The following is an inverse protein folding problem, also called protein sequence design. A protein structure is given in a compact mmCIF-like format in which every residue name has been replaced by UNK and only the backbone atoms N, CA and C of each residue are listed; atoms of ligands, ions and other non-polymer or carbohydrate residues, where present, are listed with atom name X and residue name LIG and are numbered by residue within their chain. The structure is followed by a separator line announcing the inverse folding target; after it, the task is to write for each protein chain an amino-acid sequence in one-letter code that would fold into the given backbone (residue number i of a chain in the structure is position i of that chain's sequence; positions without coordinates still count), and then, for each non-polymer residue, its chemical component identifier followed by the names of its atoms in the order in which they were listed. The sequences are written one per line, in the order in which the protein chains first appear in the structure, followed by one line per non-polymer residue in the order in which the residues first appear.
data_IF_902246881496
#
_entry.id   IF_902246881496
#
_cell.length_a   1.000
_cell.length_b   1.000
_cell.length_c   1.000
_cell.angle_alpha   90.00
_cell.angle_beta   90.00
_cell.angle_gamma   90.00
#
_symmetry.space_group_name_H-M   'P 1'
#
loop_
_entity.id
_entity.type
_entity.pdbx_description
1 polymer ?
#
# COMPACT_ATOMS: atom_id res chain seq x y z
N UNK A 1 20.77 -6.25 -4.35
CA UNK A 1 19.63 -5.17 -3.05
C UNK A 1 18.76 -4.25 -3.55
N UNK A 2 20.31 -3.28 -3.50
CA UNK A 2 19.95 -1.76 -4.17
C UNK A 2 19.06 -2.08 -5.55
N UNK A 3 19.60 -2.84 -6.70
CA UNK A 3 19.15 -2.93 -7.45
C UNK A 3 17.74 -3.76 -7.64
N UNK A 4 17.06 -4.63 -6.84
CA UNK A 4 15.90 -5.03 -6.45
C UNK A 4 14.70 -4.33 -6.29
N UNK A 5 15.62 -3.07 -5.27
CA UNK A 5 14.92 -1.77 -5.11
C UNK A 5 14.39 -0.61 -6.33
N UNK A 6 15.35 -0.73 -7.34
CA UNK A 6 15.35 0.22 -8.35
C UNK A 6 13.98 -0.91 -9.44
N UNK A 7 14.28 -1.79 -9.06
CA UNK A 7 13.41 -2.65 -10.39
C UNK A 7 11.65 -2.22 -9.75
N UNK A 8 11.53 -2.86 -8.07
CA UNK A 8 10.55 -2.33 -7.59
C UNK A 8 9.99 -1.10 -7.85
N UNK A 9 10.56 -0.32 -7.72
CA UNK A 9 10.01 1.02 -7.57
C UNK A 9 9.83 1.38 -9.22
N UNK A 10 10.45 0.89 -9.98
CA UNK A 10 10.10 0.78 -11.69
C UNK A 10 8.71 0.92 -12.23
N UNK A 11 8.87 -0.56 -11.25
CA UNK A 11 7.26 -1.13 -11.64
C UNK A 11 6.20 -0.11 -11.11
N UNK A 12 5.95 0.03 -10.06
CA UNK A 12 5.75 0.60 -9.51
C UNK A 12 4.90 2.05 -9.72
N UNK A 13 6.16 2.64 -10.50
CA UNK A 13 5.98 4.14 -10.87
C UNK A 13 5.10 4.10 -12.70
N UNK A 14 5.25 2.54 -12.91
CA UNK A 14 4.38 1.95 -14.15
C UNK A 14 3.03 1.89 -14.25
N UNK A 15 3.10 1.30 -12.64
CA UNK A 15 2.05 0.93 -12.62
C UNK A 15 0.53 1.91 -12.38
N UNK A 16 1.53 3.22 -11.36
CA UNK A 16 0.50 4.57 -11.18
C UNK A 16 0.32 5.06 -12.15
N UNK A 17 1.08 5.28 -13.52
CA UNK A 17 0.93 5.81 -14.10
C UNK A 17 -0.41 4.81 -14.66
N UNK A 18 -0.55 3.65 -15.09
CA UNK A 18 -1.64 2.83 -15.36
C UNK A 18 -3.28 3.25 -14.83
N UNK A 19 -2.71 3.43 -13.68
CA UNK A 19 -3.72 4.26 -12.94
C UNK A 19 -4.54 5.29 -13.35
N UNK A 20 -3.55 6.27 -13.75
CA UNK A 20 -4.01 7.29 -14.24
C UNK A 20 -4.56 7.24 -15.62
N UNK A 21 -4.31 6.12 -16.52
CA UNK A 21 -4.73 5.72 -17.97
C UNK A 21 -6.35 5.14 -17.38
N UNK A 22 -6.29 4.25 -16.31
CA UNK A 22 -7.58 3.38 -16.41
C UNK A 22 -8.76 4.79 -16.01
N UNK A 23 -8.27 5.94 -14.85
CA UNK A 23 -9.15 6.46 -14.33
C UNK A 23 -9.77 7.73 -15.73
N UNK A 24 -8.69 8.05 -16.93
CA UNK A 24 -9.09 8.32 -18.09
C UNK A 24 -10.66 8.04 -18.67
N UNK A 25 -10.56 6.70 -18.68
CA UNK A 25 -10.74 5.95 -19.77
C UNK A 25 -12.55 4.74 -19.55
N UNK A 26 -12.16 4.97 -17.93
CA UNK A 26 -13.57 4.55 -17.32
C UNK A 26 -14.28 5.79 -16.70
N UNK A 27 -13.37 6.95 -16.63
CA UNK A 27 -13.78 8.09 -15.53
C UNK A 27 -14.38 7.57 -14.05
N UNK A 28 -13.35 7.04 -13.63
CA UNK A 28 -13.83 6.40 -11.83
C UNK A 28 -12.42 6.07 -11.77
N UNK A 29 -11.94 5.66 -10.50
CA UNK A 29 -10.88 5.39 -9.58
C UNK A 29 -11.13 3.72 -9.56
N UNK A 30 -10.16 3.57 -9.98
CA UNK A 30 -9.95 1.72 -9.44
C UNK A 30 -9.31 1.17 -8.40
N UNK A 31 -9.47 0.42 -8.18
CA UNK A 31 -9.05 -0.16 -6.72
C UNK A 31 -7.61 -0.75 -7.11
N UNK A 32 -6.86 -0.27 -5.72
CA UNK A 32 -5.72 -0.24 -6.21
C UNK A 32 -4.64 -2.10 -5.11
N UNK A 33 -4.74 -3.15 -5.70
CA UNK A 33 -3.83 -3.97 -5.20
C UNK A 33 -2.06 -4.24 -4.94
N UNK A 34 -1.66 -4.12 -3.80
CA UNK A 34 -0.63 -4.11 -3.37
C UNK A 34 0.33 -5.09 -2.99
N UNK A 35 0.87 -5.76 -3.20
CA UNK A 35 1.29 -7.58 -2.19
C UNK A 35 2.39 -7.60 -1.93
N UNK A 36 2.76 -7.25 -0.93
CA UNK A 36 4.07 -7.52 -0.02
C UNK A 36 5.08 -6.22 -1.00
N UNK A 37 4.85 -5.19 -0.97
CA UNK A 37 5.41 -4.42 -2.44
C UNK A 37 6.28 -3.72 -0.77
N UNK A 38 5.77 -3.22 -0.24
CA UNK A 38 6.34 -2.71 1.25
C UNK A 38 8.17 -2.81 1.60
N UNK A 39 7.79 -4.19 1.58
CA UNK A 39 9.12 -4.50 2.50
C UNK A 39 10.28 -4.59 1.26
N UNK A 40 10.03 -4.43 0.13
CA UNK A 40 11.09 -4.01 -0.91
C UNK A 40 11.29 -2.57 -1.06
N UNK A 41 10.88 -1.77 -0.36
CA UNK A 41 10.68 -0.16 -0.39
C UNK A 41 11.47 0.20 0.47
N UNK A 42 12.59 1.00 0.40
CA UNK A 42 13.16 2.10 1.36
C UNK A 42 12.01 3.01 2.17
N UNK A 43 12.47 4.03 3.21
CA UNK A 43 11.34 4.20 3.64
C UNK A 43 11.07 5.92 2.38
N UNK A 44 11.72 6.20 2.30
CA UNK A 44 11.84 7.23 1.09
C UNK A 44 10.67 6.66 0.23
N UNK A 45 10.82 5.44 -0.66
CA UNK A 45 10.18 4.97 -1.54
C UNK A 45 8.61 4.94 -0.83
N UNK A 46 9.08 4.14 0.39
CA UNK A 46 7.61 3.71 0.96
C UNK A 46 6.56 5.15 1.08
N UNK A 47 7.13 6.06 1.40
CA UNK A 47 6.13 7.54 1.76
C UNK A 47 6.03 7.97 0.41
N UNK A 48 6.53 8.13 -0.80
CA UNK A 48 6.38 8.77 -1.80
C UNK A 48 5.10 7.61 -2.64
N UNK A 49 5.14 6.53 -2.36
CA UNK A 49 4.40 5.74 -2.46
C UNK A 49 2.91 5.85 -2.07
N UNK A 50 2.71 5.84 -0.87
CA UNK A 50 1.76 6.10 -0.24
C UNK A 50 0.88 7.52 0.00
N UNK A 51 2.37 8.31 -0.10
CA UNK A 51 1.65 9.95 -0.78
C UNK A 51 0.77 9.71 -1.87
N UNK A 52 1.11 9.40 -2.89
CA UNK A 52 0.80 8.88 -4.23
C UNK A 52 -0.48 8.48 -4.32
N UNK A 53 -1.45 7.33 -3.44
CA UNK A 53 -2.23 6.33 -3.38
C UNK A 53 -3.05 6.83 -2.25
N UNK A 54 -2.84 8.13 -1.76
CA UNK A 54 -4.19 8.49 -0.59
C UNK A 54 -5.36 8.89 -0.92
N UNK A 55 -5.75 8.76 -2.13
CA UNK A 55 -6.95 8.99 -2.43
C UNK A 55 -7.54 7.97 -3.16
N UNK A 56 -6.54 6.91 -3.23
CA UNK A 56 -7.23 5.33 -3.69
C UNK A 56 -8.13 4.17 -3.34
N UNK A 57 -8.78 3.62 -2.67
CA UNK A 57 -8.89 2.66 -2.10
C UNK A 57 -7.95 1.70 -2.34
N UNK A 58 -7.22 1.01 -1.38
CA UNK A 58 -5.94 0.64 -1.44
C UNK A 58 -5.79 -0.88 -0.60
N UNK A 59 -5.83 -2.23 -0.92
CA UNK A 59 -5.82 -3.22 -0.11
C UNK A 59 -4.05 -3.37 -0.18
N UNK A 60 -3.02 -3.55 0.70
CA UNK A 60 -1.91 -3.73 1.05
C UNK A 60 -1.75 -5.22 1.77
N UNK A 61 -0.82 -5.86 1.37
CA UNK A 61 -0.65 -6.78 1.85
C UNK A 61 0.90 -6.64 2.83
N UNK A 62 1.58 -7.08 3.73
CA UNK A 62 2.61 -7.03 4.36
C UNK A 62 2.72 -8.41 5.84
N UNK A 63 3.97 -8.74 5.90
CA UNK A 63 4.25 -9.31 6.64
C UNK A 63 4.63 -8.52 8.77
N UNK A 64 3.96 -7.38 8.10
CA UNK A 64 3.75 -6.40 9.59
C UNK A 64 3.82 -5.01 9.17
N UNK A 65 3.51 -4.72 10.12
CA UNK A 65 3.00 -3.23 10.28
C UNK A 65 4.09 -2.36 10.79
N UNK A 66 5.43 -1.95 9.57
CA UNK A 66 5.87 -0.76 10.31
C UNK A 66 5.80 0.03 11.12
N UNK A 67 6.19 0.73 11.97
CA UNK A 67 5.86 1.76 13.18
C UNK A 67 5.80 2.96 11.93
N UNK A 68 6.51 2.98 10.68
CA UNK A 68 6.66 3.91 10.29
C UNK A 68 5.87 4.37 9.34
N UNK A 69 5.11 3.04 8.84
CA UNK A 69 4.35 3.25 7.76
C UNK A 69 2.84 3.55 8.85
N UNK A 70 2.60 2.82 10.27
CA UNK A 70 1.50 3.26 11.09
C UNK A 70 1.24 4.38 11.50
N UNK A 71 2.54 5.55 11.65
CA UNK A 71 2.64 6.92 11.88
C UNK A 71 2.85 7.53 11.03
N UNK A 72 2.94 7.15 9.88
CA UNK A 72 2.83 7.95 8.45
C UNK A 72 1.41 8.23 7.58
N UNK A 73 0.91 7.51 7.54
CA UNK A 73 -0.78 6.99 7.10
C UNK A 73 -1.86 6.69 8.16
N UNK A 74 -2.72 7.47 7.09
CA UNK A 74 -4.19 6.83 7.81
C UNK A 74 -4.18 5.70 7.17
N UNK A 75 -4.52 4.72 8.55
CA UNK A 75 -4.58 3.10 7.74
C UNK A 75 -6.00 3.30 8.27
N UNK A 76 -6.95 3.01 7.41
CA UNK A 76 -8.38 2.99 7.76
C UNK A 76 -8.93 1.41 8.56
N UNK A 77 -8.45 0.37 7.97
CA UNK A 77 -8.58 -0.64 8.76
C UNK A 77 -7.02 -1.50 8.30
N UNK A 78 -7.13 -2.48 9.54
CA UNK A 78 -5.92 -3.16 9.52
C UNK A 78 -6.58 -4.85 10.02
N UNK A 79 -6.36 -5.77 9.22
CA UNK A 79 -6.40 -7.20 9.62
C UNK A 79 -5.53 -8.24 9.32
N UNK A 80 -5.21 -8.85 10.30
CA UNK A 80 -4.64 -9.91 11.08
C UNK A 80 -4.96 -11.11 10.13
N UNK A 81 -3.78 -11.98 9.84
CA UNK A 81 -4.36 -13.13 9.37
C UNK A 81 -3.29 -14.05 9.78
N UNK A 82 -3.79 -14.85 10.12
CA UNK A 82 -2.75 -16.03 11.50
C UNK A 82 -3.66 -17.43 11.22
N UNK A 83 -2.85 -18.58 10.64
CA UNK A 83 -3.16 -20.08 10.49
C UNK A 83 -4.29 -19.65 9.51
N UNK A 84 -4.54 -18.73 8.61
CA UNK A 84 -5.61 -18.75 8.06
C UNK A 84 -6.81 -18.34 8.78
N UNK A 85 -7.27 -17.99 9.70
CA UNK A 85 -7.97 -16.89 10.34
C UNK A 85 -8.01 -15.42 9.90
N UNK A 86 -8.57 -14.32 9.62
CA UNK A 86 -8.74 -13.40 9.90
C UNK A 86 -9.27 -12.85 11.36
N UNK A 87 -8.65 -12.16 11.14
CA UNK A 87 -9.12 -10.67 12.87
C UNK A 87 -8.36 -9.54 12.87
N UNK A 88 -9.73 -8.74 13.27
CA UNK A 88 -8.73 -7.34 13.32
C UNK A 88 -8.58 -7.11 14.50
N UNK A 89 -7.31 -5.96 15.24
CA UNK A 89 -6.85 -6.07 16.16
C UNK A 89 -7.30 -5.15 17.06
N UNK A 90 -7.57 -5.31 18.59
CA UNK A 90 -8.11 -4.14 19.35
C UNK A 90 -7.48 -3.05 18.83
N UNK A 91 -7.82 -1.61 19.36
CA UNK A 91 -7.47 -0.90 19.67
C UNK A 91 -6.69 -0.39 18.18
N UNK A 92 -7.32 -0.44 17.23
CA UNK A 92 -7.46 -0.41 15.56
C UNK A 92 -7.90 1.22 15.81
N UNK A 93 -7.56 2.47 15.48
CA UNK A 93 -7.49 3.72 15.28
C UNK A 93 -9.30 3.74 14.59
N UNK A 94 -8.74 2.80 13.45
CA UNK A 94 -9.88 3.27 12.28
C UNK A 94 -10.84 2.87 12.62
N UNK A 95 -11.08 1.66 13.41
CA UNK A 95 -12.54 1.18 14.01
C UNK A 95 -13.81 2.17 14.51
N UNK A 96 -13.60 3.12 14.13
CA UNK A 96 -13.92 4.38 14.71
C UNK A 96 -15.50 4.42 13.30
#
# INVERSE_FOLDING_TARGET
QRQMCIETAAALSLKLSEIELVKQVIHDTPVLLLDDVLSELDHNRQNYLLNSIHDIQTMITCTGLDDFVSHQFTINKVFHVVAGHVYQPMGCPADK
#
